data_IF_931673763965
#
_entry.id   IF_931673763965
#
_cell.length_a   1.000
_cell.length_b   1.000
_cell.length_c   1.000
_cell.angle_alpha   90.00
_cell.angle_beta   90.00
_cell.angle_gamma   90.00
#
_symmetry.space_group_name_H-M   'P 1'
#
loop_
_entity.id
_entity.type
_entity.pdbx_description
1 polymer ?
#
# COMPACT_ATOMS: atom_id res chain seq x y z
N UNK A 1 3.04 5.76 40.97
CA UNK A 1 1.75 5.44 40.44
C UNK A 1 2.82 5.20 39.51
N UNK A 2 3.57 4.77 38.48
CA UNK A 2 4.04 5.19 37.26
C UNK A 2 3.88 3.84 36.67
N UNK A 3 2.93 4.51 35.47
CA UNK A 3 2.33 3.44 34.87
C UNK A 3 3.53 3.12 32.90
N UNK A 4 4.17 2.23 33.02
CA UNK A 4 4.74 1.37 32.40
C UNK A 4 3.97 0.68 31.29
N UNK A 5 3.82 2.01 30.18
CA UNK A 5 3.46 1.51 29.00
C UNK A 5 4.90 0.86 28.11
N UNK A 6 4.28 -0.76 27.74
CA UNK A 6 5.40 -1.05 27.16
C UNK A 6 5.37 -0.87 25.53
N UNK A 7 6.40 -0.45 25.23
CA UNK A 7 7.01 -0.32 23.56
C UNK A 7 5.85 -0.71 23.12
N UNK A 8 5.64 -2.03 23.07
CA UNK A 8 5.09 -3.24 22.30
C UNK A 8 3.54 -2.80 22.00
N UNK A 9 2.86 -1.72 22.72
CA UNK A 9 1.38 -1.24 22.49
C UNK A 9 1.70 -0.22 21.47
N UNK A 10 2.15 0.18 21.34
CA UNK A 10 2.31 1.73 19.93
C UNK A 10 2.46 1.21 18.58
N UNK A 11 3.57 0.07 18.75
CA UNK A 11 3.67 -0.72 17.01
C UNK A 11 2.75 -0.98 16.75
N UNK A 12 2.23 -1.67 17.39
CA UNK A 12 0.56 -2.43 16.85
C UNK A 12 -0.69 -1.43 16.33
N UNK A 13 -0.65 -0.63 16.65
CA UNK A 13 -1.86 0.76 16.52
C UNK A 13 -1.38 1.45 15.65
N UNK A 14 0.06 1.86 15.19
CA UNK A 14 0.75 2.16 13.71
C UNK A 14 0.17 1.39 12.67
N UNK A 15 0.58 0.07 13.04
CA UNK A 15 0.39 -0.83 11.78
C UNK A 15 -1.28 -0.70 11.23
N UNK A 16 -2.09 -0.94 12.70
CA UNK A 16 -3.74 -0.66 11.76
C UNK A 16 -4.03 0.24 11.35
N UNK A 17 -3.62 2.19 11.58
CA UNK A 17 -3.46 2.65 11.35
C UNK A 17 -3.33 2.82 9.36
N UNK A 18 -1.79 2.54 9.58
CA UNK A 18 -1.44 2.07 8.10
C UNK A 18 -1.97 1.32 7.37
N UNK A 19 -2.02 0.34 7.63
CA UNK A 19 -3.41 -0.41 6.84
C UNK A 19 -4.99 -0.10 6.68
N UNK A 20 -5.37 -0.08 7.72
CA UNK A 20 -6.37 0.97 7.11
C UNK A 20 -6.68 2.07 6.16
N UNK A 21 -5.25 2.97 6.52
CA UNK A 21 -5.29 4.26 5.16
C UNK A 21 -5.20 3.58 3.82
N UNK A 22 -4.20 2.63 3.69
CA UNK A 22 -4.03 1.32 2.58
C UNK A 22 -5.27 1.18 2.31
N UNK A 23 -5.91 -0.08 2.87
CA UNK A 23 -7.15 -0.21 3.05
C UNK A 23 -8.24 0.95 2.10
N UNK A 24 -8.56 1.73 2.52
CA UNK A 24 -9.32 3.05 1.98
C UNK A 24 -8.38 3.58 0.46
N UNK A 25 -7.32 3.87 0.09
CA UNK A 25 -7.15 3.95 -0.84
C UNK A 25 -7.18 2.68 -2.08
N UNK A 26 -6.89 1.77 -1.47
CA UNK A 26 -7.25 0.63 -2.10
C UNK A 26 -8.89 0.32 -3.06
N UNK A 27 -9.69 0.75 -1.88
CA UNK A 27 -11.40 0.67 -2.15
C UNK A 27 -11.70 2.09 -2.90
N UNK A 28 -10.63 2.87 -3.08
CA UNK A 28 -11.41 4.21 -4.04
C UNK A 28 -10.44 3.52 -5.24
N UNK A 29 -9.41 3.18 -4.94
CA UNK A 29 -8.69 2.44 -6.81
C UNK A 29 -10.03 1.35 -7.27
N UNK A 30 -10.78 0.61 -6.34
CA UNK A 30 -11.48 -0.08 -7.15
C UNK A 30 -12.95 0.70 -7.66
N UNK A 31 -13.30 1.58 -6.71
CA UNK A 31 -14.63 2.20 -7.26
C UNK A 31 -14.06 3.16 -8.95
N UNK A 32 -12.64 3.71 -8.72
CA UNK A 32 -12.38 4.34 -10.18
C UNK A 32 -12.24 3.26 -11.42
N UNK A 33 -12.11 1.90 -10.91
CA UNK A 33 -11.66 0.85 -12.31
C UNK A 33 -13.34 0.43 -12.28
N UNK A 34 -13.80 0.57 -11.49
CA UNK A 34 -15.38 0.29 -12.31
C UNK A 34 -16.49 1.25 -12.51
N UNK A 35 -15.25 2.26 -12.79
CA UNK A 35 -16.26 3.62 -13.62
C UNK A 35 -15.18 3.51 -15.24
N UNK A 36 -13.66 3.21 -14.83
CA UNK A 36 -13.27 2.64 -16.48
C UNK A 36 -14.20 1.33 -16.76
N UNK A 37 -14.11 0.38 -16.80
CA UNK A 37 -15.38 -0.91 -17.01
C UNK A 37 -16.80 -0.22 -17.23
N UNK A 38 -17.43 0.42 -16.95
CA UNK A 38 -18.51 1.61 -17.36
C UNK A 38 -18.63 1.94 -18.23
N UNK A 39 -17.45 2.97 -18.28
CA UNK A 39 -17.01 3.98 -20.06
C UNK A 39 -16.83 2.69 -20.81
N UNK A 40 -15.84 1.28 -20.41
CA UNK A 40 -15.99 0.45 -21.92
C UNK A 40 -17.05 -0.04 -22.43
N UNK A 41 -17.99 -0.42 -21.51
CA UNK A 41 -19.19 -1.25 -21.86
C UNK A 41 -19.67 -0.24 -22.49
N UNK A 42 -19.79 0.95 -21.99
CA UNK A 42 -20.68 2.36 -22.28
C UNK A 42 -20.54 2.49 -23.88
N UNK A 43 -19.15 2.19 -24.28
CA UNK A 43 -18.64 2.74 -25.67
C UNK A 43 -17.70 3.93 -25.63
N UNK A 44 -17.36 4.58 -24.59
CA UNK A 44 -16.77 6.11 -24.69
C UNK A 44 -15.39 6.26 -25.10
N UNK A 45 -15.46 7.33 -25.90
CA UNK A 45 -14.01 7.50 -26.35
C UNK A 45 -12.81 7.12 -25.79
N UNK A 46 -11.92 6.24 -26.87
CA UNK A 46 -10.66 5.69 -26.06
C UNK A 46 -9.99 6.69 -24.92
N UNK A 47 -9.78 8.02 -25.52
CA UNK A 47 -8.92 9.23 -25.16
C UNK A 47 -9.22 9.24 -23.42
N UNK A 48 -10.86 9.34 -23.14
CA UNK A 48 -11.08 9.02 -22.15
C UNK A 48 -11.29 8.24 -20.84
N UNK A 49 -11.50 6.76 -21.52
CA UNK A 49 -11.11 5.95 -20.75
C UNK A 49 -9.55 5.20 -20.52
N UNK A 50 -8.61 5.94 -21.20
CA UNK A 50 -7.11 5.79 -21.36
C UNK A 50 -6.87 6.75 -20.43
N UNK A 51 -7.93 8.09 -20.33
CA UNK A 51 -7.14 9.07 -18.71
C UNK A 51 -7.60 8.54 -17.79
N UNK A 52 -9.48 7.65 -17.62
CA UNK A 52 -9.29 7.53 -16.25
C UNK A 52 -8.03 6.33 -15.70
N UNK A 53 -8.37 5.71 -16.90
CA UNK A 53 -7.30 4.23 -16.57
C UNK A 53 -6.21 4.61 -15.50
N UNK A 54 -5.54 5.61 -16.71
CA UNK A 54 -4.06 6.08 -15.94
C UNK A 54 -4.37 6.61 -14.42
N UNK A 55 -5.64 7.40 -14.50
CA UNK A 55 -6.08 7.78 -13.03
C UNK A 55 -5.91 6.92 -11.29
N UNK A 56 -6.63 5.54 -12.42
CA UNK A 56 -6.71 4.34 -11.66
C UNK A 56 -4.97 3.76 -11.46
N UNK A 57 -3.87 3.92 -12.43
CA UNK A 57 -2.88 3.17 -12.73
C UNK A 57 -2.40 4.11 -11.39
N UNK A 58 -2.03 5.37 -11.34
CA UNK A 58 -1.70 6.59 -10.21
C UNK A 58 -2.17 6.05 -8.56
N UNK A 59 -3.50 5.54 -8.89
CA UNK A 59 -3.92 5.60 -7.07
C UNK A 59 -3.68 3.86 -7.08
N UNK A 60 -3.52 2.94 -7.43
CA UNK A 60 -2.90 2.10 -7.03
C UNK A 60 -1.15 2.21 -7.23
N UNK A 61 -0.36 2.66 -7.81
CA UNK A 61 1.10 3.17 -7.50
C UNK A 61 0.97 3.65 -5.73
N UNK A 62 0.07 4.20 -5.63
CA UNK A 62 0.46 5.53 -4.38
C UNK A 62 -0.31 4.58 -3.02
N UNK A 63 -1.01 3.68 -3.45
CA UNK A 63 -1.03 2.51 -2.34
C UNK A 63 0.33 1.51 -2.24
N UNK A 64 0.63 0.92 -3.63
CA UNK A 64 1.83 0.43 -3.41
C UNK A 64 2.97 1.14 -2.93
N UNK A 65 3.64 1.53 -2.83
CA UNK A 65 4.55 2.95 -2.60
C UNK A 65 4.31 3.08 -0.93
N UNK A 66 2.61 3.07 -0.13
CA UNK A 66 1.98 3.34 1.21
C UNK A 66 2.51 1.61 1.97
N UNK A 67 2.23 0.79 0.70
CA UNK A 67 2.39 -0.31 1.32
C UNK A 67 4.28 -1.03 1.69
N UNK A 68 4.63 -0.65 0.71
CA UNK A 68 6.74 -0.85 0.57
C UNK A 68 6.93 0.35 1.76
N UNK A 69 6.84 1.22 1.73
CA UNK A 69 7.33 2.39 2.98
C UNK A 69 6.48 1.62 4.33
N UNK A 70 5.67 1.14 4.51
CA UNK A 70 5.29 0.89 5.98
C UNK A 70 6.33 -0.60 6.20
N UNK A 71 6.34 -1.48 5.52
CA UNK A 71 7.26 -2.70 5.67
C UNK A 71 8.56 -2.58 5.53
N UNK A 72 9.69 -1.00 4.45
CA UNK A 72 10.06 -0.94 5.16
C UNK A 72 10.70 -0.06 6.55
N UNK A 73 9.87 0.96 7.11
CA UNK A 73 9.97 1.07 8.67
C UNK A 73 9.82 0.14 9.45
N UNK A 74 8.90 -0.96 9.18
CA UNK A 74 9.00 -2.27 10.15
C UNK A 74 10.30 -2.96 10.28
N UNK A 75 11.15 -2.78 9.20
CA UNK A 75 11.96 -3.76 9.29
C UNK A 75 13.47 -3.12 9.66
N UNK A 76 12.91 -1.54 9.48
CA UNK A 76 13.94 -0.66 10.48
C UNK A 76 13.71 -0.90 11.57
N UNK A 77 12.71 -0.86 12.09
CA UNK A 77 12.03 -0.53 13.14
C UNK A 77 12.83 -2.06 14.55
N UNK A 78 12.68 -3.38 13.74
CA UNK A 78 12.58 -4.87 14.42
C UNK A 78 13.77 -5.41 13.35
N UNK A 79 15.28 -4.97 13.22
CA UNK A 79 15.82 -6.03 12.28
C UNK A 79 16.12 -7.63 12.87
N UNK A 80 15.58 -7.81 13.98
CA UNK A 80 15.83 -8.89 14.29
C UNK A 80 14.86 -10.02 13.98
N UNK A 81 13.42 -9.72 13.97
CA UNK A 81 12.32 -9.97 13.55
C UNK A 81 12.17 -9.67 11.34
N UNK A 82 12.76 -9.29 11.03
CA UNK A 82 13.16 -8.64 9.67
C UNK A 82 14.43 -9.65 9.09
N UNK A 83 14.75 -10.53 9.97
CA UNK A 83 16.15 -11.28 9.50
C UNK A 83 15.70 -12.58 9.85
N UNK A 84 14.34 -12.78 10.57
CA UNK A 84 13.93 -13.82 10.51
C UNK A 84 13.27 -15.14 9.14
N UNK A 85 12.80 -16.33 8.71
CA UNK A 85 12.69 -17.25 7.95
C UNK A 85 11.37 -16.30 7.33
N UNK A 86 10.83 -15.67 8.11
CA UNK A 86 9.77 -14.74 7.55
C UNK A 86 9.25 -13.44 7.06
N UNK A 87 10.49 -12.89 7.63
CA UNK A 87 10.76 -11.45 7.26
C UNK A 87 11.11 -11.27 6.60
N UNK A 88 10.57 -9.66 5.78
CA UNK A 88 11.28 -8.98 4.03
C UNK A 88 12.44 -9.09 4.37
N UNK A 89 13.35 -9.20 3.76
CA UNK A 89 14.23 -8.81 3.23
C UNK A 89 14.93 -7.42 2.66
N UNK A 90 15.71 -6.59 3.11
CA UNK A 90 16.19 -5.59 2.24
C UNK A 90 16.21 -5.71 0.61
N UNK A 91 16.81 -6.63 0.38
CA UNK A 91 17.06 -6.87 -1.27
C UNK A 91 15.68 -7.24 -1.43
N UNK A 92 14.25 -8.01 -0.81
CA UNK A 92 13.11 -8.06 -1.41
C UNK A 92 12.29 -7.11 -1.63
N UNK A 93 12.64 -5.99 -0.78
CA UNK A 93 12.09 -4.97 -0.60
C UNK A 93 12.41 -4.13 -1.80
N UNK A 94 13.87 -4.23 -2.34
CA UNK A 94 14.09 -3.20 -3.59
C UNK A 94 13.64 -3.98 -4.37
N UNK A 95 13.27 -5.30 -4.43
CA UNK A 95 12.41 -6.14 -5.99
C UNK A 95 10.92 -4.98 -5.71
N UNK A 96 10.55 -5.65 -4.30
CA UNK A 96 8.98 -5.07 -4.70
C UNK A 96 9.04 -3.19 -4.79
N UNK A 97 9.89 -2.55 -4.26
CA UNK A 97 10.27 -0.98 -4.91
C UNK A 97 9.89 -1.14 -6.13
N UNK A 98 10.70 -1.84 -6.72
CA UNK A 98 11.27 -1.53 -8.31
C UNK A 98 9.67 -2.11 -9.17
N UNK A 99 9.21 -3.07 -8.78
CA UNK A 99 8.19 -4.08 -9.60
C UNK A 99 6.70 -2.72 -9.62
N UNK A 100 7.01 -1.40 -8.78
CA UNK A 100 5.55 -0.59 -8.34
C UNK A 100 6.31 0.46 -9.39
N UNK A 101 7.63 1.12 -10.47
CA UNK A 101 8.22 1.72 -10.94
C UNK A 101 7.91 2.30 -12.70
#
# INVERSE_FOLDING_TARGET
MTTNVSASDAATAHDGAAQRKIANRLRRARGQLDAVIAAVEEGKPCRDVVTQLAAVSSALDRAGFAIVSTALRECLSDPEGAAAEDGVTADELEKLFLMLA
#
